data_IF_493620295654
#
_entry.id   IF_493620295654
#
_cell.length_a   1.000
_cell.length_b   1.000
_cell.length_c   1.000
_cell.angle_alpha   90.00
_cell.angle_beta   90.00
_cell.angle_gamma   90.00
#
_symmetry.space_group_name_H-M   'P 1'
#
loop_
_entity.id
_entity.type
_entity.pdbx_description
1 polymer ?
#
# COMPACT_ATOMS: atom_id res chain seq x y z
N UNK A 1 21.58 -19.58 -6.17
CA UNK A 1 20.33 -20.08 -5.77
C UNK A 1 19.56 -18.95 -5.79
N UNK A 2 18.47 -19.12 -6.23
CA UNK A 2 17.50 -18.13 -6.51
C UNK A 2 16.54 -18.16 -5.17
N UNK A 3 16.51 -16.79 -4.63
CA UNK A 3 15.70 -16.88 -3.29
C UNK A 3 14.39 -16.47 -3.45
N UNK A 4 13.28 -17.28 -3.44
CA UNK A 4 12.23 -17.12 -3.62
C UNK A 4 11.11 -15.79 -2.10
N UNK A 5 10.67 -14.93 -2.71
CA UNK A 5 9.54 -14.09 -2.14
C UNK A 5 8.48 -14.47 -1.89
N UNK A 6 7.85 -14.92 -0.74
CA UNK A 6 6.73 -15.01 -0.60
C UNK A 6 5.77 -14.14 -0.34
N UNK A 7 4.58 -13.25 -0.60
CA UNK A 7 3.84 -12.64 -0.61
C UNK A 7 2.37 -12.97 0.47
N UNK A 8 2.30 -12.83 1.63
CA UNK A 8 1.49 -13.41 2.53
C UNK A 8 0.25 -12.39 2.76
N UNK A 9 -0.83 -12.41 2.36
CA UNK A 9 -1.63 -11.14 1.94
C UNK A 9 -2.02 -10.14 3.42
N UNK A 10 -1.11 -9.74 3.71
CA UNK A 10 -1.19 -8.12 4.67
C UNK A 10 0.04 -7.77 4.23
N UNK A 11 0.33 -7.14 3.09
CA UNK A 11 1.70 -6.55 2.72
C UNK A 11 3.00 -7.11 3.38
N UNK A 12 3.60 -8.26 3.43
CA UNK A 12 4.49 -9.14 3.80
C UNK A 12 5.50 -9.62 2.90
N UNK A 13 6.98 -8.86 2.71
CA UNK A 13 7.62 -9.70 2.15
C UNK A 13 8.46 -10.12 3.18
N UNK A 14 9.22 -12.06 2.51
CA UNK A 14 9.85 -12.44 2.89
C UNK A 14 11.14 -11.95 2.26
N UNK A 15 12.06 -11.50 3.54
CA UNK A 15 13.82 -11.19 3.04
C UNK A 15 14.65 -12.15 3.87
N UNK A 16 15.64 -12.85 2.64
CA UNK A 16 16.61 -13.79 3.06
C UNK A 16 18.11 -12.52 3.40
N UNK A 17 17.97 -12.40 4.90
CA UNK A 17 19.53 -11.70 5.13
C UNK A 17 20.33 -13.06 5.23
N UNK A 18 21.18 -12.76 4.17
CA UNK A 18 22.71 -13.82 4.34
C UNK A 18 23.71 -13.86 5.32
N UNK A 19 24.38 -14.55 6.21
CA UNK A 19 25.66 -14.43 6.08
C UNK A 19 25.86 -16.30 6.80
N UNK A 20 25.44 -16.86 7.28
CA UNK A 20 25.99 -18.73 7.54
C UNK A 20 24.62 -19.62 7.33
N UNK A 21 25.49 -20.65 7.06
CA UNK A 21 24.63 -21.64 6.64
C UNK A 21 23.30 -22.11 7.94
N UNK A 22 22.81 -21.00 8.31
CA UNK A 22 21.46 -21.48 8.73
C UNK A 22 20.23 -21.68 7.76
N UNK A 23 19.71 -22.60 7.89
CA UNK A 23 18.16 -22.81 7.29
C UNK A 23 17.40 -21.91 7.29
N UNK A 24 17.50 -21.21 5.39
CA UNK A 24 16.98 -19.43 5.54
C UNK A 24 15.60 -19.70 6.07
N UNK A 25 15.13 -19.44 7.19
CA UNK A 25 13.88 -18.74 7.67
C UNK A 25 14.07 -17.60 7.36
N UNK A 26 13.04 -17.51 6.10
CA UNK A 26 12.96 -16.42 5.78
C UNK A 26 12.38 -15.08 6.67
N UNK A 27 12.56 -13.66 6.42
CA UNK A 27 11.89 -13.11 7.28
C UNK A 27 11.01 -12.29 6.11
N UNK A 28 9.70 -12.00 7.33
CA UNK A 28 8.85 -10.71 7.05
C UNK A 28 8.95 -9.09 7.16
N UNK A 29 8.26 -8.71 5.95
CA UNK A 29 8.71 -6.92 6.36
C UNK A 29 6.69 -7.16 5.56
N UNK A 30 6.79 -5.84 7.18
CA UNK A 30 5.31 -5.30 7.09
C UNK A 30 5.66 -4.07 7.33
N UNK A 31 4.99 -3.31 5.86
CA UNK A 31 4.92 -1.65 5.43
C UNK A 31 3.49 -1.34 6.39
N UNK A 32 3.73 -0.26 7.24
CA UNK A 32 2.83 0.41 7.95
C UNK A 32 3.31 2.15 7.48
N UNK A 33 1.80 2.66 8.36
CA UNK A 33 1.70 4.13 8.99
C UNK A 33 1.23 4.51 10.13
N UNK A 34 1.81 5.83 11.31
CA UNK A 34 1.40 6.14 12.18
C UNK A 34 0.46 7.24 12.19
N UNK A 35 -0.21 7.57 13.17
CA UNK A 35 -1.07 8.66 13.22
C UNK A 35 -1.49 8.71 12.18
N UNK A 36 -1.94 9.85 11.20
CA UNK A 36 -3.07 10.22 9.97
C UNK A 36 -1.66 10.03 8.60
N UNK A 37 -0.68 9.26 8.72
CA UNK A 37 0.58 9.64 7.88
C UNK A 37 1.13 10.42 7.41
N UNK A 38 1.38 11.43 8.31
CA UNK A 38 2.06 12.64 7.43
C UNK A 38 3.44 12.52 7.83
N UNK A 39 4.00 11.38 8.45
CA UNK A 39 5.31 11.28 8.56
C UNK A 39 5.95 10.63 7.59
N UNK A 40 4.84 9.28 7.25
CA UNK A 40 4.99 8.68 6.02
C UNK A 40 5.41 6.94 5.99
N UNK A 41 6.14 6.42 5.40
CA UNK A 41 6.11 5.33 5.23
C UNK A 41 6.68 4.65 6.40
N UNK A 42 6.35 3.04 7.26
CA UNK A 42 7.06 2.52 8.35
C UNK A 42 7.58 1.09 7.95
N UNK A 43 8.58 0.62 8.46
CA UNK A 43 8.66 -0.70 7.71
C UNK A 43 9.15 -1.47 9.43
N UNK A 44 8.63 -2.81 9.67
CA UNK A 44 8.92 -3.43 10.78
C UNK A 44 9.16 -5.18 10.09
N UNK A 45 10.10 -5.28 10.53
CA UNK A 45 10.60 -7.27 10.52
C UNK A 45 10.26 -7.80 11.34
N UNK A 46 9.80 -9.73 10.96
CA UNK A 46 9.76 -10.28 11.92
C UNK A 46 10.34 -11.59 11.47
N UNK A 47 10.81 -12.64 12.22
CA UNK A 47 11.21 -13.96 11.99
C UNK A 47 10.14 -14.59 11.86
N UNK A 48 9.32 -14.87 12.87
CA UNK A 48 8.08 -15.96 12.87
C UNK A 48 6.72 -15.27 12.44
N UNK A 49 6.83 -13.77 11.55
CA UNK A 49 5.17 -13.08 11.67
C UNK A 49 4.53 -13.47 12.29
N UNK A 50 4.72 -13.03 13.65
CA UNK A 50 4.23 -12.93 15.11
C UNK A 50 4.74 -11.60 15.81
N UNK A 51 6.10 -11.52 15.71
CA UNK A 51 7.10 -10.65 16.95
C UNK A 51 7.53 -9.74 15.82
N UNK A 52 7.39 -8.55 15.86
CA UNK A 52 7.41 -7.33 14.98
C UNK A 52 8.16 -6.51 15.60
N UNK A 53 9.58 -6.25 14.92
CA UNK A 53 10.63 -5.59 15.35
C UNK A 53 10.96 -3.76 13.85
N UNK A 54 10.38 -2.80 14.62
CA UNK A 54 10.20 -1.62 13.99
C UNK A 54 11.62 -1.51 13.43
N UNK A 55 11.97 -1.12 11.70
CA UNK A 55 13.20 -0.93 11.33
C UNK A 55 14.13 0.30 11.24
N UNK A 56 14.99 1.13 10.89
CA UNK A 56 15.26 2.70 11.34
C UNK A 56 14.94 2.96 12.43
N UNK A 57 14.78 2.23 13.71
CA UNK A 57 14.62 3.14 15.11
C UNK A 57 13.08 3.56 15.14
N UNK A 58 12.09 2.83 14.11
CA UNK A 58 11.10 3.34 13.93
C UNK A 58 10.56 4.77 13.28
N UNK A 59 12.02 5.41 13.09
CA UNK A 59 12.06 6.24 12.11
C UNK A 59 11.60 6.24 10.34
N UNK A 60 10.40 6.88 10.03
CA UNK A 60 9.92 7.05 8.37
C UNK A 60 11.22 6.64 7.25
N UNK A 61 10.99 6.07 6.36
CA UNK A 61 11.45 5.66 5.83
C UNK A 61 11.52 6.49 4.32
N UNK A 62 9.93 7.08 3.98
CA UNK A 62 9.88 7.81 3.00
C UNK A 62 8.54 8.97 3.54
N UNK A 63 9.08 10.13 3.23
CA UNK A 63 7.54 11.12 3.32
C UNK A 63 7.19 11.12 1.98
N UNK A 64 5.62 12.01 2.54
CA UNK A 64 4.85 11.72 1.49
C UNK A 64 4.85 13.32 1.03
N UNK A 65 4.94 13.10 -0.42
CA UNK A 65 5.26 14.42 -1.04
C UNK A 65 4.06 15.23 -2.55
N UNK A 66 3.67 13.97 -2.61
CA UNK A 66 2.62 14.21 -3.73
C UNK A 66 1.13 13.89 -2.97
N UNK A 67 0.10 14.43 -3.92
CA UNK A 67 -1.31 14.32 -3.72
C UNK A 67 -1.70 15.53 -1.93
N UNK A 68 -2.53 14.88 -1.36
CA UNK A 68 -2.07 15.25 0.10
C UNK A 68 -1.27 15.09 1.51
N UNK A 69 -0.52 14.70 0.59
CA UNK A 69 0.70 14.52 1.24
C UNK A 69 0.53 14.04 2.43
N UNK A 70 -0.33 12.57 2.13
CA UNK A 70 -0.65 11.40 3.72
C UNK A 70 0.14 10.11 3.29
N UNK A 71 0.62 9.48 3.81
CA UNK A 71 0.71 7.92 3.20
C UNK A 71 0.48 7.00 4.42
N UNK A 72 -1.00 6.55 3.52
CA UNK A 72 -1.92 5.83 4.48
C UNK A 72 -2.06 4.73 3.42
N UNK A 73 -2.14 3.53 4.52
CA UNK A 73 -2.56 2.22 4.15
C UNK A 73 -1.27 1.63 2.74
N UNK A 74 0.31 1.87 3.48
CA UNK A 74 0.92 1.43 1.95
C UNK A 74 1.50 0.14 1.68
N UNK A 75 1.22 -0.33 0.74
CA UNK A 75 1.45 -1.74 0.13
C UNK A 75 2.35 -1.87 -0.87
N UNK A 76 3.63 -2.85 -0.30
CA UNK A 76 4.62 -3.20 -1.09
C UNK A 76 4.51 -4.55 -1.88
N UNK A 77 5.03 -4.26 -2.97
CA UNK A 77 5.12 -5.64 -4.02
C UNK A 77 6.86 -5.46 -4.17
N UNK A 78 7.27 -6.40 -4.10
CA UNK A 78 8.94 -7.11 -5.38
C UNK A 78 8.48 -7.77 -6.75
N UNK A 79 9.42 -7.12 -7.69
CA UNK A 79 8.76 -7.62 -9.00
C UNK A 79 10.11 -8.27 -9.28
N UNK A 80 9.67 -8.86 -10.40
CA UNK A 80 10.75 -9.97 -10.76
C UNK A 80 12.37 -9.36 -10.88
N UNK A 81 12.04 -8.34 -11.37
CA UNK A 81 13.62 -7.52 -11.48
C UNK A 81 14.42 -7.08 -9.98
N UNK A 82 13.63 -7.65 -8.45
CA UNK A 82 14.05 -7.08 -7.23
C UNK A 82 13.82 -5.42 -6.80
N UNK A 83 13.34 -5.22 -7.65
CA UNK A 83 12.67 -3.76 -7.36
C UNK A 83 11.32 -3.80 -6.73
N UNK A 84 11.37 -2.66 -5.46
CA UNK A 84 9.99 -2.70 -4.88
C UNK A 84 9.56 -1.78 -5.10
N UNK A 85 7.50 -2.05 -5.56
CA UNK A 85 6.77 -0.91 -5.72
C UNK A 85 6.07 -0.43 -4.88
N UNK A 86 5.78 0.27 -4.33
CA UNK A 86 5.39 0.84 -3.31
C UNK A 86 3.97 1.86 -3.59
N UNK A 87 2.61 1.43 -3.23
CA UNK A 87 1.31 2.00 -3.61
C UNK A 87 1.25 2.35 -2.12
N UNK A 88 0.14 4.09 -2.19
CA UNK A 88 -0.47 4.31 -0.96
C UNK A 88 -1.63 5.23 -1.14
N UNK A 89 -2.48 5.36 -0.27
CA UNK A 89 -3.48 6.69 -0.01
C UNK A 89 -2.76 7.77 0.40
N UNK A 90 -2.85 8.58 -0.71
CA UNK A 90 -2.33 10.08 -0.46
C UNK A 90 -3.02 11.19 0.12
N UNK A 91 -4.51 10.93 0.13
CA UNK A 91 -5.40 12.24 1.00
C UNK A 91 -6.71 11.47 1.36
N UNK A 92 -7.82 11.61 1.97
CA UNK A 92 -9.23 11.23 2.08
C UNK A 92 -9.65 11.78 0.95
N UNK A 93 -10.20 12.73 0.24
CA UNK A 93 -10.64 13.01 -0.65
C UNK A 93 -10.24 13.21 -1.77
N UNK A 94 -9.04 12.90 -2.86
CA UNK A 94 -8.36 12.76 -3.54
C UNK A 94 -8.64 11.35 -4.74
N UNK A 95 -8.94 11.56 -5.94
CA UNK A 95 -9.16 10.29 -6.80
C UNK A 95 -7.74 10.11 -7.39
N UNK A 96 -7.17 9.57 -6.43
CA UNK A 96 -5.65 8.93 -7.04
C UNK A 96 -4.77 8.63 -5.85
N UNK A 97 -4.01 8.01 -6.06
CA UNK A 97 -3.20 7.25 -5.16
C UNK A 97 -1.41 7.40 -5.15
N UNK A 98 -0.55 7.37 -4.59
CA UNK A 98 1.15 7.84 -4.69
C UNK A 98 1.47 6.44 -5.29
N UNK A 99 2.38 6.62 -5.51
CA UNK A 99 3.66 5.47 -6.07
C UNK A 99 4.74 6.05 -6.30
N UNK A 100 5.58 4.71 -5.97
CA UNK A 100 7.03 4.96 -5.66
C UNK A 100 7.66 3.83 -5.60
N UNK A 101 9.17 3.80 -6.40
CA UNK A 101 9.92 2.84 -6.21
C UNK A 101 11.13 2.69 -5.83
N UNK A 102 11.61 1.35 -5.44
CA UNK A 102 13.27 0.91 -4.65
C UNK A 102 13.72 0.16 -4.89
N UNK A 103 14.83 -0.18 -5.07
CA UNK A 103 15.95 -1.27 -4.79
C UNK A 103 16.63 -1.86 -3.46
N UNK A 104 16.17 -0.77 -2.74
CA UNK A 104 17.02 -1.65 -1.29
C UNK A 104 15.83 -1.13 0.01
N UNK A 105 15.11 -0.45 -0.23
CA UNK A 105 13.95 0.30 0.77
C UNK A 105 14.38 1.53 1.39
N UNK A 106 15.62 2.03 1.28
CA UNK A 106 16.37 3.19 1.80
C UNK A 106 16.03 4.36 0.95
N UNK A 107 16.36 4.00 -0.49
CA UNK A 107 16.17 4.97 -1.29
C UNK A 107 15.41 4.86 -2.98
N UNK A 108 14.54 6.14 -2.55
CA UNK A 108 13.37 6.17 -3.24
C UNK A 108 13.27 6.78 -4.78
N UNK A 109 12.77 6.42 -5.62
CA UNK A 109 12.62 6.82 -6.99
C UNK A 109 11.67 8.55 -6.18
N UNK A 110 11.66 9.15 -7.23
CA UNK A 110 10.31 10.46 -6.83
C UNK A 110 9.20 9.78 -6.76
N UNK A 111 8.38 10.57 -6.24
CA UNK A 111 6.84 9.98 -6.02
C UNK A 111 6.13 10.73 -7.28
N UNK A 112 5.12 9.83 -7.52
CA UNK A 112 4.44 10.30 -8.36
C UNK A 112 2.49 9.87 -7.69
N UNK A 113 2.07 11.05 -8.39
CA UNK A 113 0.45 10.63 -8.16
C UNK A 113 -0.27 10.50 -9.19
N UNK A 114 -0.85 8.90 -9.11
CA UNK A 114 -1.18 8.24 -10.20
C UNK A 114 -2.94 8.62 -9.77
N UNK A 115 -3.74 9.48 -10.59
CA UNK A 115 -4.76 10.08 -10.49
C UNK A 115 -6.16 9.00 -11.17
N UNK A 116 -5.86 7.90 -10.23
CA UNK A 116 -6.94 6.54 -10.82
C UNK A 116 -8.27 6.47 -10.91
N UNK A 117 -9.20 7.58 -10.58
CA UNK A 117 -10.08 7.45 -10.50
C UNK A 117 -10.51 9.10 -11.15
N UNK A 118 -9.55 9.74 -11.87
CA UNK A 118 -9.87 11.22 -12.71
C UNK A 118 -11.17 10.87 -13.91
N UNK A 119 -11.25 9.52 -14.59
CA UNK A 119 -11.99 9.54 -15.72
C UNK A 119 -13.79 9.34 -14.91
N UNK A 120 -13.81 8.96 -13.42
CA UNK A 120 -15.12 9.03 -12.87
C UNK A 120 -15.13 10.17 -11.83
N UNK A 121 -15.91 11.46 -12.11
CA UNK A 121 -16.26 12.86 -11.97
C UNK A 121 -17.24 13.18 -10.47
N UNK A 122 -17.45 11.81 -9.84
CA UNK A 122 -18.27 11.72 -8.82
C UNK A 122 -17.40 10.95 -7.76
N UNK A 123 -16.24 10.47 -7.83
CA UNK A 123 -15.52 9.80 -7.08
C UNK A 123 -15.02 10.56 -6.37
N UNK A 124 -15.28 9.98 -4.67
CA UNK A 124 -14.83 10.91 -3.71
C UNK A 124 -13.55 10.33 -3.49
N UNK A 125 -13.13 9.67 -3.36
CA UNK A 125 -11.65 9.03 -3.03
C UNK A 125 -10.84 7.92 -3.42
N UNK A 126 -9.57 7.92 -3.28
CA UNK A 126 -8.85 5.94 -4.23
C UNK A 126 -8.31 5.55 -2.47
N UNK A 127 -8.75 4.81 -1.92
CA UNK A 127 -8.25 4.68 -0.75
C UNK A 127 -7.52 3.21 -0.76
N UNK A 128 -6.88 2.62 0.15
CA UNK A 128 -5.94 1.53 0.88
C UNK A 128 -5.65 0.25 -0.88
N UNK A 129 -4.87 1.11 -1.90
CA UNK A 129 -4.34 0.52 -2.51
C UNK A 129 -3.55 -0.70 -2.40
N UNK A 130 -4.32 -1.68 -3.02
CA UNK A 130 -2.78 -2.88 -3.01
C UNK A 130 -2.59 -2.77 -4.32
N UNK A 131 -0.91 -3.52 -4.71
CA UNK A 131 -0.17 -4.09 -5.73
C UNK A 131 0.29 -5.68 -5.32
N UNK A 132 -0.03 -6.19 -6.61
CA UNK A 132 0.49 -7.50 -6.94
C UNK A 132 1.26 -7.59 -8.07
N UNK A 133 2.18 -8.19 -8.36
CA UNK A 133 2.26 -9.33 -10.08
C UNK A 133 2.05 -10.02 -10.18
N UNK A 134 1.19 -10.26 -11.56
CA UNK A 134 1.07 -11.40 -11.69
C UNK A 134 2.06 -11.87 -12.89
N UNK A 135 2.40 -12.99 -12.29
CA UNK A 135 3.05 -13.98 -12.87
C UNK A 135 3.01 -14.70 -14.03
N UNK A 136 1.68 -14.77 -14.48
CA UNK A 136 0.78 -15.63 -15.58
C UNK A 136 0.78 -14.34 -16.62
N UNK A 137 0.26 -13.75 -16.42
CA UNK A 137 0.31 -11.93 -16.96
C UNK A 137 1.70 -11.20 -17.40
N UNK A 138 2.40 -11.54 -16.47
CA UNK A 138 3.63 -10.40 -16.64
C UNK A 138 3.43 -9.11 -16.22
N UNK A 139 2.43 -8.91 -15.62
CA UNK A 139 2.27 -7.59 -15.35
C UNK A 139 1.82 -6.91 -13.26
N UNK A 140 1.95 -6.34 -13.21
CA UNK A 140 1.39 -5.53 -11.91
C UNK A 140 -0.01 -5.20 -12.12
N UNK A 141 -0.74 -5.52 -11.06
CA UNK A 141 -1.83 -5.24 -11.08
C UNK A 141 -2.10 -4.28 -9.76
N UNK A 142 -2.96 -3.06 -10.04
CA UNK A 142 -3.18 -2.52 -8.73
C UNK A 142 -5.10 -2.00 -8.88
N UNK A 143 -4.95 -2.20 -7.16
CA UNK A 143 -6.55 -2.05 -7.29
C UNK A 143 -6.94 -1.36 -6.22
N UNK A 144 -7.86 -0.65 -5.85
CA UNK A 144 -8.25 0.29 -4.74
C UNK A 144 -9.56 0.58 -4.63
N UNK A 145 -10.18 0.64 -3.18
CA UNK A 145 -11.02 1.26 -2.93
C UNK A 145 -11.82 2.42 -3.02
N UNK A 146 -12.72 2.60 -3.78
CA UNK A 146 -13.50 3.82 -4.23
C UNK A 146 -14.91 4.40 -3.58
N UNK A 147 -15.70 5.61 -3.43
CA UNK A 147 -16.93 5.25 -3.56
C UNK A 147 -17.41 6.51 -4.50
N UNK A 148 -18.12 5.99 -5.39
CA UNK A 148 -18.69 6.98 -6.33
C UNK A 148 -20.25 7.55 -6.18
N UNK A 149 -20.14 8.64 -5.99
CA UNK A 149 -21.27 9.72 -5.02
C UNK A 149 -22.47 9.07 -6.29
N UNK A 150 -23.65 8.74 -5.75
CA UNK A 150 -25.06 8.39 -5.88
C UNK A 150 -24.56 6.87 -6.91
N UNK A 151 -23.98 6.23 -6.54
CA UNK A 151 -23.92 4.99 -7.54
C UNK A 151 -23.91 4.49 -6.66
N UNK A 152 -25.18 3.00 -7.11
CA UNK A 152 -25.29 1.41 -5.76
C UNK A 152 -26.31 1.87 -4.44
N UNK A 153 -26.90 2.39 -4.76
CA UNK A 153 -27.98 3.12 -3.81
C UNK A 153 -28.54 2.11 -3.16
N UNK A 154 -28.70 0.81 -3.81
CA UNK A 154 -29.66 -0.11 -3.14
C UNK A 154 -28.68 -0.86 -2.42
N UNK A 155 -27.16 -0.67 -1.96
CA UNK A 155 -26.58 -1.14 -1.31
C UNK A 155 -26.12 -0.21 -0.03
N UNK A 156 -26.43 1.30 -0.28
CA UNK A 156 -26.83 2.44 0.96
C UNK A 156 -27.36 1.62 2.41
N UNK A 157 -28.05 1.58 2.08
CA UNK A 157 -29.39 0.68 3.33
C UNK A 157 -28.49 -0.53 3.92
N UNK A 158 -27.90 -0.82 3.80
CA UNK A 158 -27.12 -2.50 4.63
C UNK A 158 -26.23 -1.85 5.61
N UNK A 159 -25.87 -0.65 5.19
CA UNK A 159 -25.01 0.35 6.07
C UNK A 159 -23.98 0.55 5.89
N UNK A 160 -23.43 1.51 4.91
CA UNK A 160 -22.67 2.65 4.11
C UNK A 160 -22.46 3.14 5.73
N UNK A 161 -20.77 3.08 5.85
CA UNK A 161 -19.65 3.55 6.17
C UNK A 161 -20.01 4.90 6.56
N UNK A 162 -20.38 5.76 7.49
CA UNK A 162 -20.53 7.26 7.35
C UNK A 162 -18.79 8.02 7.67
N UNK A 163 -18.47 8.16 6.82
CA UNK A 163 -17.19 9.23 6.71
C UNK A 163 -16.87 10.53 7.30
N UNK A 164 -16.70 10.42 8.64
CA UNK A 164 -16.31 11.87 9.66
C UNK A 164 -17.88 12.31 10.14
N UNK A 165 -17.79 13.51 10.40
CA UNK A 165 -18.96 14.87 10.64
C UNK A 165 -19.72 15.12 9.68
N UNK A 166 -19.54 14.85 8.15
CA UNK A 166 -19.77 15.23 7.36
C UNK A 166 -21.06 14.57 6.70
N UNK A 167 -21.49 13.12 7.66
CA UNK A 167 -22.22 12.33 7.24
C UNK A 167 -22.43 11.76 6.02
N UNK A 168 -21.66 12.12 5.32
CA UNK A 168 -21.39 11.29 3.83
C UNK A 168 -21.14 9.76 4.08
N UNK A 169 -22.17 8.94 3.59
CA UNK A 169 -22.07 7.66 3.13
C UNK A 169 -21.49 7.01 2.25
N UNK A 170 -20.13 6.05 2.71
CA UNK A 170 -19.30 5.60 1.77
C UNK A 170 -20.03 4.15 1.22
N UNK A 171 -19.96 4.06 -0.33
CA UNK A 171 -20.26 2.81 -0.93
C UNK A 171 -19.23 2.48 -1.27
N UNK A 172 -17.84 1.99 -0.48
CA UNK A 172 -17.11 1.88 -1.48
C UNK A 172 -16.73 0.21 -2.08
N UNK A 173 -16.68 0.56 -3.38
CA UNK A 173 -15.99 -0.83 -4.50
C UNK A 173 -15.03 -1.05 -4.57
N UNK A 174 -14.39 -1.94 -5.07
CA UNK A 174 -13.41 -2.63 -5.62
C UNK A 174 -12.76 -2.15 -6.65
N UNK A 175 -12.21 -1.38 -7.85
CA UNK A 175 -11.95 -0.66 -8.62
C UNK A 175 -10.32 -1.46 -9.29
N UNK A 176 -10.23 -1.50 -10.29
CA UNK A 176 -8.46 -1.72 -10.81
C UNK A 176 -8.08 -1.46 -12.41
#
# INVERSE_FOLDING_TARGET
MRYGWLIVGVCGVLCALGARAVEARGSYLFSYFIGNGEDGLHLAASRDGLTWEALNGGQSFLKPEVGGKLMRDPCLCQGPDGTFHLVWTSSWGEQGIGLAHSKDLVTWSPQQFVPVMAHEPGAMNAWAPEILYDAGASQFVIYWSSTIKDRFPETIAAGGDRIGQTGVICNHRIYY
#
